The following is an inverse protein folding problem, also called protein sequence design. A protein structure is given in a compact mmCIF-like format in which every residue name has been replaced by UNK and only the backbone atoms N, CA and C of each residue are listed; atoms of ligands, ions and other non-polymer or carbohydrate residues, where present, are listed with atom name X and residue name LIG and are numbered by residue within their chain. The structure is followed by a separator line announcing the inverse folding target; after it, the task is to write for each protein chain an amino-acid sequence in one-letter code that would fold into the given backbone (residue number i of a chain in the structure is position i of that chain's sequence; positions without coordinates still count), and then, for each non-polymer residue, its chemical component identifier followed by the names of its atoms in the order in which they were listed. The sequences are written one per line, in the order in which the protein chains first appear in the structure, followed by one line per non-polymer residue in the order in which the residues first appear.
data_IF_708565561279
#
_entry.id   IF_708565561279
#
_cell.length_a   1.000
_cell.length_b   1.000
_cell.length_c   1.000
_cell.angle_alpha   90.00
_cell.angle_beta   90.00
_cell.angle_gamma   90.00
#
_symmetry.space_group_name_H-M   'P 1'
#
loop_
_entity.id
_entity.type
_entity.pdbx_description
1 polymer ?
#
# COMPACT_ATOMS: atom_id res chain seq x y z
N UNK A 1 74.83 1.90 14.67
CA UNK A 1 73.04 2.00 14.69
C UNK A 1 72.55 1.41 13.28
N UNK A 2 72.37 0.32 13.56
CA UNK A 2 71.75 -1.02 12.50
C UNK A 2 71.33 -1.76 12.79
N UNK A 3 69.57 -1.86 12.52
CA UNK A 3 68.71 -2.48 13.12
C UNK A 3 68.93 -4.17 12.14
N UNK A 4 68.51 -5.21 13.63
CA UNK A 4 68.72 -6.32 13.28
C UNK A 4 67.79 -7.05 13.99
N UNK A 5 67.39 -8.32 13.40
CA UNK A 5 66.61 -9.68 13.69
C UNK A 5 65.39 -9.69 14.54
N UNK A 6 64.65 -10.52 14.39
CA UNK A 6 65.09 -12.50 13.68
C UNK A 6 63.05 -13.04 14.07
N UNK A 7 62.98 -13.26 12.78
CA UNK A 7 61.82 -14.89 12.90
C UNK A 7 62.23 -16.06 13.18
N UNK A 8 61.81 -16.95 13.21
CA UNK A 8 61.62 -18.49 13.86
C UNK A 8 60.83 -18.87 15.27
N UNK A 9 60.60 -20.32 15.48
CA UNK A 9 60.05 -21.01 14.94
C UNK A 9 59.28 -22.25 15.99
N UNK A 10 58.36 -23.31 15.87
CA UNK A 10 57.74 -24.14 16.32
C UNK A 10 56.99 -25.25 15.21
N UNK A 11 56.99 -26.24 14.58
CA UNK A 11 57.69 -27.94 15.09
C UNK A 11 56.42 -28.10 15.66
N UNK A 12 55.43 -29.67 15.27
CA UNK A 12 56.18 -30.83 14.49
C UNK A 12 54.72 -31.71 14.89
N UNK A 13 54.73 -32.16 13.98
CA UNK A 13 54.11 -33.70 13.46
C UNK A 13 53.23 -34.34 14.21
N UNK A 14 52.43 -34.67 13.64
CA UNK A 14 52.07 -36.88 13.23
C UNK A 14 50.96 -37.30 12.47
N UNK A 15 51.16 -38.42 11.73
CA UNK A 15 50.27 -38.56 10.40
C UNK A 15 50.05 -40.40 10.89
N UNK A 16 49.35 -40.74 10.12
CA UNK A 16 48.83 -42.62 9.43
C UNK A 16 48.20 -43.15 10.88
N UNK A 17 47.15 -44.07 10.71
CA UNK A 17 46.52 -44.76 9.50
C UNK A 17 44.83 -44.72 9.84
N UNK A 18 44.86 -45.55 8.17
CA UNK A 18 43.17 -45.86 7.22
C UNK A 18 43.43 -47.02 7.98
N UNK A 19 42.37 -47.69 8.18
CA UNK A 19 41.83 -49.05 8.07
C UNK A 19 40.39 -49.51 7.52
N UNK A 20 40.14 -50.73 6.81
CA UNK A 20 38.83 -50.89 6.18
C UNK A 20 37.99 -52.01 7.40
N UNK A 21 37.09 -52.01 7.22
CA UNK A 21 36.01 -52.63 8.00
C UNK A 21 34.52 -52.51 7.62
N UNK A 22 33.86 -53.88 7.15
CA UNK A 22 32.93 -54.42 6.54
C UNK A 22 32.58 -54.96 7.51
N UNK A 23 30.83 -54.38 8.28
CA UNK A 23 29.68 -54.85 8.71
C UNK A 23 28.48 -55.02 7.67
N UNK A 24 28.34 -56.16 7.40
CA UNK A 24 27.60 -57.27 7.71
C UNK A 24 26.42 -56.63 7.70
N UNK A 25 24.74 -57.04 6.84
CA UNK A 25 23.61 -56.79 7.09
C UNK A 25 23.07 -58.60 7.71
N UNK A 26 22.32 -58.38 8.79
CA UNK A 26 21.23 -59.05 9.34
C UNK A 26 20.43 -58.46 9.34
N UNK A 27 19.71 -59.28 8.42
CA UNK A 27 17.77 -59.55 8.02
C UNK A 27 17.42 -59.69 8.96
N UNK A 28 15.96 -59.06 9.00
CA UNK A 28 14.98 -59.20 9.91
C UNK A 28 13.73 -58.72 9.23
N UNK A 29 12.96 -59.82 8.52
CA UNK A 29 11.38 -58.73 8.17
C UNK A 29 10.39 -58.71 9.45
N UNK A 30 9.68 -57.59 9.34
CA UNK A 30 8.37 -58.10 9.92
C UNK A 30 7.30 -57.18 9.11
N UNK A 31 6.19 -57.37 8.15
CA UNK A 31 5.29 -56.46 7.89
C UNK A 31 4.45 -56.10 8.85
N UNK A 32 3.90 -55.38 8.96
CA UNK A 32 2.81 -54.21 8.83
C UNK A 32 2.49 -53.25 8.24
N UNK A 33 1.34 -53.71 7.64
CA UNK A 33 0.74 -52.49 7.15
C UNK A 33 0.17 -50.89 7.29
N UNK A 34 1.51 -49.79 6.77
CA UNK A 34 1.23 -49.05 7.04
C UNK A 34 0.74 -47.84 5.62
N UNK A 35 -0.45 -47.49 5.64
CA UNK A 35 -1.11 -46.81 4.17
C UNK A 35 0.15 -45.50 4.30
N UNK A 36 0.57 -45.10 2.76
CA UNK A 36 1.35 -44.25 2.97
C UNK A 36 0.64 -42.99 3.20
N UNK A 37 1.33 -41.66 4.18
CA UNK A 37 0.52 -40.76 4.46
C UNK A 37 -0.25 -40.12 3.46
N UNK A 38 -1.64 -39.81 3.60
CA UNK A 38 -2.63 -39.51 2.44
C UNK A 38 -1.63 -38.02 1.65
N UNK A 39 -1.19 -37.98 0.89
CA UNK A 39 -0.70 -36.79 0.18
C UNK A 39 -1.31 -35.91 1.02
N UNK A 40 -0.99 -34.40 1.31
CA UNK A 40 -1.67 -33.21 1.93
C UNK A 40 -2.63 -32.34 0.88
N UNK A 41 -3.60 -33.06 0.73
CA UNK A 41 -4.91 -32.25 -0.04
C UNK A 41 -4.29 -30.69 -0.17
N UNK A 42 -4.28 -30.68 -1.75
CA UNK A 42 -3.88 -28.94 -1.91
C UNK A 42 -4.74 -27.57 -1.10
N UNK A 43 -3.96 -27.53 -0.13
CA UNK A 43 -5.10 -26.49 0.49
C UNK A 43 -5.33 -25.50 -0.47
N UNK A 44 -6.98 -25.59 -0.08
CA UNK A 44 -7.82 -24.54 -0.66
C UNK A 44 -7.38 -23.10 -0.87
N UNK A 45 -7.34 -22.76 -2.57
CA UNK A 45 -6.71 -21.51 -2.79
C UNK A 45 -7.38 -20.32 -1.55
N UNK A 46 -6.79 -19.70 -0.75
CA UNK A 46 -7.06 -18.88 0.40
C UNK A 46 -7.77 -17.53 -0.25
N UNK A 47 -9.11 -17.15 -0.78
CA UNK A 47 -9.72 -16.71 -1.35
C UNK A 47 -10.09 -15.13 -0.39
N UNK A 48 -9.19 -14.66 -0.20
CA UNK A 48 -9.36 -13.23 0.39
C UNK A 48 -10.41 -12.19 -0.34
N UNK A 49 -11.71 -11.77 -0.50
CA UNK A 49 -12.54 -11.00 -0.82
C UNK A 49 -11.71 -9.49 -0.74
N UNK A 50 -11.70 -8.79 -1.86
CA UNK A 50 -11.08 -7.17 -1.28
C UNK A 50 -11.77 -6.61 -0.80
N UNK A 51 -12.76 -6.46 -0.74
CA UNK A 51 -13.62 -5.96 0.18
C UNK A 51 -13.40 -5.95 1.52
N UNK A 52 -12.60 -7.05 1.65
CA UNK A 52 -12.54 -7.48 3.17
C UNK A 52 -11.08 -6.97 3.43
N UNK A 53 -10.51 -5.78 2.90
CA UNK A 53 -9.09 -5.59 2.90
C UNK A 53 -9.38 -3.75 2.62
N UNK A 54 -10.60 -3.39 2.62
CA UNK A 54 -10.84 -1.61 2.48
C UNK A 54 -11.53 -1.58 3.47
N UNK A 55 -12.17 -0.59 4.03
CA UNK A 55 -13.37 -0.08 4.86
C UNK A 55 -13.79 1.00 4.18
N UNK A 56 -14.85 1.14 3.60
CA UNK A 56 -15.18 2.17 3.02
C UNK A 56 -17.29 2.56 4.00
N UNK A 57 -17.01 3.94 4.22
CA UNK A 57 -17.96 4.19 4.73
C UNK A 57 -19.00 5.59 4.21
N UNK A 58 -17.93 6.56 3.40
CA UNK A 58 -18.83 7.24 2.45
C UNK A 58 -18.08 7.00 1.09
N UNK A 59 -17.74 6.59 0.78
CA UNK A 59 -17.42 6.04 -0.95
C UNK A 59 -17.57 4.51 -1.11
N UNK A 60 -17.89 3.82 -2.17
CA UNK A 60 -18.03 3.04 -3.21
C UNK A 60 -16.84 2.10 -3.22
N UNK A 61 -17.23 1.23 -3.39
CA UNK A 61 -15.95 0.28 -3.10
C UNK A 61 -15.78 -0.18 -4.88
N UNK A 62 -14.11 -0.05 -5.44
CA UNK A 62 -13.96 -0.18 -6.81
C UNK A 62 -14.85 -1.19 -7.25
N UNK A 63 -15.19 -1.11 -8.75
CA UNK A 63 -15.51 -1.66 -9.41
C UNK A 63 -14.37 -2.89 -10.03
N UNK A 64 -14.10 -4.74 -10.49
CA UNK A 64 -13.21 -5.57 -10.99
C UNK A 64 -12.60 -4.19 -12.29
N UNK A 65 -12.95 -4.08 -12.73
CA UNK A 65 -13.18 -2.93 -14.12
C UNK A 65 -12.33 -2.11 -13.67
N UNK A 66 -12.63 -1.15 -12.81
CA UNK A 66 -11.82 0.06 -12.21
C UNK A 66 -10.38 -0.32 -11.79
N UNK A 67 -10.41 -1.75 -11.24
CA UNK A 67 -9.14 -1.85 -10.74
C UNK A 67 -8.06 -2.70 -12.27
N UNK A 68 -8.62 -3.12 -12.91
CA UNK A 68 -8.37 -3.40 -13.95
C UNK A 68 -7.43 -2.14 -14.79
N UNK A 69 -8.69 -1.29 -14.86
CA UNK A 69 -7.87 -0.10 -15.14
C UNK A 69 -6.87 0.55 -14.89
N UNK A 70 -6.99 0.65 -13.60
CA UNK A 70 -5.64 1.29 -12.40
C UNK A 70 -4.95 -0.04 -13.00
N UNK A 71 -4.49 -0.69 -12.73
CA UNK A 71 -3.30 -1.72 -12.60
C UNK A 71 -2.93 -1.99 -14.66
N UNK A 72 -3.57 -1.75 -14.98
CA UNK A 72 -3.19 -1.48 -16.52
C UNK A 72 -2.76 0.10 -17.03
N UNK A 73 -2.63 1.04 -16.16
CA UNK A 73 -2.00 2.37 -16.82
C UNK A 73 -1.03 2.18 -15.70
N UNK A 74 -0.29 1.80 -14.73
CA UNK A 74 0.36 1.83 -13.84
C UNK A 74 1.44 1.11 -14.83
N UNK A 75 0.90 -0.21 -15.49
CA UNK A 75 1.95 -1.19 -16.09
C UNK A 75 2.30 -0.80 -17.56
N UNK A 76 1.34 -0.19 -18.41
CA UNK A 76 1.84 -0.28 -19.48
C UNK A 76 2.92 1.10 -19.94
N UNK A 77 3.04 1.55 -19.02
CA UNK A 77 4.50 2.12 -18.89
C UNK A 77 5.47 2.31 -17.58
N UNK A 78 6.65 2.05 -18.33
CA UNK A 78 7.59 2.59 -16.89
C UNK A 78 7.11 3.65 -16.49
N UNK A 79 7.72 3.78 -14.83
CA UNK A 79 7.71 5.37 -14.16
C UNK A 79 8.68 6.16 -14.70
N UNK A 80 8.58 7.18 -14.95
CA UNK A 80 9.94 8.52 -15.33
C UNK A 80 10.22 9.22 -13.71
N UNK A 81 11.37 8.82 -13.42
CA UNK A 81 12.29 10.07 -12.49
C UNK A 81 12.22 11.25 -12.70
N UNK A 82 11.07 12.38 -12.02
CA UNK A 82 11.38 13.49 -12.81
C UNK A 82 12.60 14.45 -12.21
N UNK A 83 12.08 14.32 -10.63
CA UNK A 83 13.72 15.78 -9.85
C UNK A 83 13.21 15.00 -8.67
N UNK A 84 14.73 14.91 -7.94
CA UNK A 84 14.38 15.30 -6.04
C UNK A 84 15.15 16.50 -5.82
N UNK A 85 13.81 16.88 -4.98
CA UNK A 85 14.37 18.18 -3.95
C UNK A 85 14.02 18.29 -3.11
N UNK A 86 15.38 18.64 -2.13
CA UNK A 86 14.70 19.30 -0.76
C UNK A 86 14.22 20.17 0.01
N UNK A 87 14.17 21.10 -0.93
CA UNK A 87 13.00 22.50 -0.79
C UNK A 87 12.00 22.51 -1.27
N UNK A 88 10.73 23.50 -1.30
CA UNK A 88 9.95 23.50 -2.16
C UNK A 88 10.42 24.52 -3.04
N UNK A 89 11.14 25.44 -3.08
CA UNK A 89 11.31 26.48 -4.00
C UNK A 89 11.92 25.59 -5.04
N UNK A 90 12.52 24.69 -5.04
CA UNK A 90 14.12 23.61 -5.92
C UNK A 90 13.33 22.65 -6.74
N UNK A 91 12.04 22.41 -6.61
CA UNK A 91 11.40 21.59 -7.53
C UNK A 91 11.09 22.24 -8.88
N UNK A 92 11.05 20.75 -9.80
CA UNK A 92 10.49 21.00 -11.17
C UNK A 92 9.23 21.55 -11.02
N UNK A 93 8.91 22.50 -11.73
CA UNK A 93 7.28 22.67 -11.45
C UNK A 93 6.36 22.47 -13.07
N UNK A 94 5.76 21.81 -12.52
CA UNK A 94 4.60 21.14 -14.01
C UNK A 94 3.43 21.67 -13.57
N UNK A 95 2.63 20.90 -13.72
CA UNK A 95 1.12 21.11 -14.29
C UNK A 95 -0.01 19.96 -14.11
N UNK A 96 0.95 18.65 -14.18
CA UNK A 96 0.38 17.26 -13.97
C UNK A 96 -0.31 17.23 -12.85
N UNK A 97 -1.43 16.71 -12.75
CA UNK A 97 -2.11 16.16 -11.12
C UNK A 97 -1.10 15.37 -10.24
N UNK A 98 -1.16 15.72 -9.12
CA UNK A 98 -0.27 14.66 -8.22
C UNK A 98 -0.91 14.83 -6.87
N UNK A 99 0.09 13.76 -6.96
CA UNK A 99 -0.20 12.94 -5.01
C UNK A 99 0.81 12.37 -4.51
N UNK A 100 0.75 12.65 -3.07
CA UNK A 100 2.04 12.17 -2.15
C UNK A 100 2.16 11.71 -1.22
N UNK A 101 3.13 10.82 -1.03
CA UNK A 101 2.83 9.68 -0.17
C UNK A 101 3.56 10.06 1.40
N UNK A 102 3.25 9.81 2.55
CA UNK A 102 3.47 10.82 3.75
C UNK A 102 3.38 9.36 4.62
N UNK A 103 4.26 9.18 5.94
CA UNK A 103 4.20 8.41 6.81
C UNK A 103 5.76 8.18 7.58
N UNK A 104 5.42 7.61 8.83
CA UNK A 104 6.34 7.29 9.77
C UNK A 104 7.94 6.22 9.09
N UNK A 105 9.10 7.29 9.53
CA UNK A 105 10.14 5.99 8.65
C UNK A 105 9.58 4.51 9.51
N UNK A 106 10.06 3.77 8.49
CA UNK A 106 9.93 2.64 8.10
C UNK A 106 8.21 1.96 8.36
N UNK A 107 7.76 2.75 8.25
CA UNK A 107 6.04 2.37 7.76
C UNK A 107 5.72 1.52 6.61
N UNK A 108 6.57 1.25 5.67
CA UNK A 108 6.75 0.68 4.33
C UNK A 108 6.33 1.79 2.84
N UNK A 109 6.74 2.93 3.59
CA UNK A 109 6.33 3.94 2.17
C UNK A 109 7.03 3.53 0.66
N UNK A 110 8.28 3.21 1.06
CA UNK A 110 9.49 3.19 -0.42
C UNK A 110 8.87 1.47 -0.87
N UNK A 111 8.77 0.86 0.23
CA UNK A 111 8.29 -0.49 -0.52
C UNK A 111 7.16 -0.61 -1.16
N UNK A 112 5.90 0.40 -0.51
CA UNK A 112 4.76 0.58 -1.51
C UNK A 112 4.63 1.24 -2.40
N UNK A 113 5.62 2.41 -2.65
CA UNK A 113 6.05 3.25 -3.48
C UNK A 113 6.20 2.12 -5.14
N UNK A 114 7.65 1.33 -4.83
CA UNK A 114 7.93 0.23 -5.47
C UNK A 114 6.89 -1.00 -6.53
N UNK A 115 6.31 -0.92 -5.21
CA UNK A 115 5.14 -2.26 -5.56
C UNK A 115 3.54 -0.96 -6.26
N UNK A 116 3.47 0.14 -5.81
CA UNK A 116 2.97 0.64 -6.65
C UNK A 116 3.19 1.22 -8.68
N UNK A 117 4.68 1.63 -8.45
CA UNK A 117 5.29 2.14 -9.76
C UNK A 117 5.93 0.88 -10.71
N UNK A 118 5.71 -0.55 -9.80
CA UNK A 118 5.71 -1.34 -10.69
C UNK A 118 7.48 -1.80 -10.82
N UNK A 119 8.13 -1.03 -10.15
CA UNK A 119 9.91 -0.72 -10.70
C UNK A 119 10.32 -0.53 -9.09
N UNK A 120 11.63 -0.86 -9.20
CA UNK A 120 12.26 -0.45 -7.71
C UNK A 120 13.11 1.34 -7.85
N UNK A 121 12.21 2.09 -7.67
CA UNK A 121 12.89 3.39 -7.89
C UNK A 121 13.27 4.39 -6.99
N UNK A 122 12.14 3.57 -5.47
CA UNK A 122 12.49 4.28 -4.43
C UNK A 122 13.50 3.67 -3.64
N UNK A 123 14.36 4.27 -2.66
CA UNK A 123 15.21 3.64 -1.98
C UNK A 123 14.19 3.03 -0.99
N UNK A 124 14.58 1.47 -0.32
CA UNK A 124 14.28 1.05 0.43
C UNK A 124 15.35 0.87 1.47
N UNK A 125 15.56 1.02 2.74
CA UNK A 125 16.27 1.00 4.03
C UNK A 125 15.58 1.05 5.17
N UNK A 126 15.94 -0.29 5.92
CA UNK A 126 15.50 -0.29 7.60
C UNK A 126 16.40 0.72 8.50
N UNK A 127 17.34 1.54 7.87
CA UNK A 127 17.99 2.98 8.41
C UNK A 127 16.43 4.03 8.67
N UNK A 128 16.30 4.57 9.46
CA UNK A 128 15.51 5.62 9.59
C UNK A 128 16.13 6.70 8.80
N UNK A 129 15.52 7.94 8.20
CA UNK A 129 16.25 9.03 8.00
C UNK A 129 16.30 9.25 6.09
N UNK A 130 16.37 8.03 5.40
CA UNK A 130 17.21 7.63 4.13
C UNK A 130 16.57 8.54 2.94
N UNK A 131 15.47 8.48 2.85
CA UNK A 131 14.83 9.56 1.99
C UNK A 131 14.94 11.39 2.53
N UNK A 132 15.82 11.97 1.87
CA UNK A 132 15.85 13.60 2.48
C UNK A 132 15.67 14.14 1.57
N UNK A 133 14.91 14.04 0.55
CA UNK A 133 14.33 15.04 -0.36
C UNK A 133 13.26 14.17 -0.98
N UNK A 134 12.30 15.43 -1.56
CA UNK A 134 10.96 14.88 -1.86
C UNK A 134 11.32 14.56 -3.41
N UNK A 135 11.25 13.31 -3.71
CA UNK A 135 11.15 12.71 -5.28
C UNK A 135 10.10 12.43 -5.80
N UNK A 136 9.79 13.13 -7.13
CA UNK A 136 8.73 13.00 -7.88
C UNK A 136 8.58 11.75 -8.89
N UNK A 137 7.86 11.14 -9.36
CA UNK A 137 7.74 10.13 -10.40
C UNK A 137 6.89 10.18 -11.51
N UNK A 138 6.36 10.58 -12.59
CA UNK A 138 5.37 10.48 -13.58
C UNK A 138 5.60 9.07 -14.03
N UNK A 139 4.07 8.88 -14.13
CA UNK A 139 3.33 7.72 -14.67
C UNK A 139 2.05 8.11 -15.82
N UNK A 140 2.45 7.19 -16.36
CA UNK A 140 1.53 7.43 -18.00
C UNK A 140 1.45 9.15 -18.75
N UNK A 141 0.96 9.05 -19.80
CA UNK A 141 0.96 10.14 -20.36
C UNK A 141 2.18 10.59 -21.48
N UNK A 142 3.29 9.02 -21.70
CA UNK A 142 3.89 9.69 -22.86
C UNK A 142 3.96 9.50 -23.99
N UNK A 143 2.22 8.67 -24.66
CA UNK A 143 2.15 8.62 -25.86
C UNK A 143 0.85 9.67 -25.89
N UNK A 144 0.46 10.57 -24.93
CA UNK A 144 -0.18 11.82 -25.27
C UNK A 144 0.48 13.54 -24.78
N UNK A 145 1.74 13.59 -24.83
CA UNK A 145 2.26 14.43 -24.67
C UNK A 145 2.05 14.87 -23.23
N UNK A 146 1.48 14.16 -22.25
CA UNK A 146 2.04 14.24 -20.47
C UNK A 146 0.43 14.85 -20.11
N UNK A 147 -1.02 14.66 -21.15
CA UNK A 147 -2.62 14.88 -20.66
C UNK A 147 -2.94 13.77 -20.18
N UNK A 148 -2.77 12.62 -19.79
CA UNK A 148 -3.03 11.64 -19.07
C UNK A 148 -2.01 11.30 -18.04
N UNK A 149 -0.93 12.47 -17.75
CA UNK A 149 0.22 12.12 -16.55
C UNK A 149 -0.29 12.09 -15.23
N UNK A 150 0.00 11.27 -14.13
CA UNK A 150 0.07 11.49 -12.90
C UNK A 150 1.21 11.67 -12.33
N UNK A 151 1.62 12.66 -11.53
CA UNK A 151 2.80 12.77 -10.68
C UNK A 151 2.52 12.13 -9.41
N UNK A 152 3.85 11.33 -8.73
CA UNK A 152 3.87 10.60 -7.79
C UNK A 152 4.81 11.14 -6.95
N UNK A 153 4.43 11.35 -5.77
CA UNK A 153 5.83 12.53 -4.93
C UNK A 153 6.26 11.17 -3.68
N UNK A 154 7.59 10.45 -3.86
CA UNK A 154 8.13 10.60 -2.04
C UNK A 154 8.00 11.07 -1.16
N UNK A 155 7.65 11.85 -0.20
CA UNK A 155 7.45 12.57 0.85
C UNK A 155 8.74 11.87 1.67
N UNK A 156 9.86 12.96 2.21
CA UNK A 156 10.32 12.20 3.58
C UNK A 156 9.48 11.58 4.48
N UNK A 157 10.25 10.66 5.19
CA UNK A 157 9.33 9.95 6.64
C UNK A 157 9.48 10.87 7.72
N UNK A 158 8.91 11.14 8.19
CA UNK A 158 8.31 11.87 9.70
C UNK A 158 8.89 11.03 10.96
N UNK A 159 8.84 11.57 11.98
CA UNK A 159 9.06 10.37 13.22
C UNK A 159 10.77 10.58 13.55
N UNK A 160 11.07 9.15 14.25
CA UNK A 160 12.58 8.78 14.46
C UNK A 160 13.21 8.96 13.57
N UNK A 161 14.50 9.96 13.82
CA UNK A 161 15.34 10.25 12.18
C UNK A 161 14.78 11.43 11.42
N UNK A 162 13.09 11.71 11.43
CA UNK A 162 13.30 12.93 11.18
C UNK A 162 13.77 14.08 11.10
N UNK A 163 13.86 15.28 10.64
CA UNK A 163 14.33 16.89 10.70
C UNK A 163 13.21 17.78 10.54
N UNK A 164 13.47 18.47 11.58
CA UNK A 164 12.18 19.44 11.41
C UNK A 164 12.00 20.02 10.22
N UNK A 165 13.03 20.76 9.65
CA UNK A 165 13.37 20.95 8.30
C UNK A 165 12.28 20.49 7.26
N UNK A 166 12.20 19.18 7.19
CA UNK A 166 11.68 18.41 6.25
C UNK A 166 10.11 18.73 6.63
N UNK A 167 9.87 19.04 7.72
CA UNK A 167 8.39 18.94 7.66
C UNK A 167 8.24 20.96 7.51
N UNK A 168 8.76 21.68 7.79
CA UNK A 168 8.38 22.43 6.71
C UNK A 168 8.29 22.90 5.85
N UNK A 169 8.87 21.90 4.73
CA UNK A 169 9.25 22.00 3.30
C UNK A 169 7.92 20.85 2.93
N UNK A 170 7.65 20.15 3.88
CA UNK A 170 6.34 19.30 3.62
C UNK A 170 5.39 20.50 4.17
N UNK A 171 5.19 20.89 4.89
CA UNK A 171 4.30 22.35 5.28
C UNK A 171 3.51 23.07 3.74
N UNK A 172 4.96 23.15 3.40
CA UNK A 172 4.72 24.39 1.83
C UNK A 172 4.05 23.75 0.82
N UNK A 173 4.93 22.58 0.99
CA UNK A 173 4.25 21.76 -0.28
C UNK A 173 2.88 21.51 -0.23
N UNK A 174 2.38 21.01 0.85
CA UNK A 174 1.06 20.56 0.99
C UNK A 174 0.02 22.07 1.31
N UNK A 175 0.52 23.33 1.57
CA UNK A 175 -0.31 24.14 1.51
C UNK A 175 -0.42 25.22 0.54
N UNK A 176 0.58 25.15 -0.38
CA UNK A 176 1.18 25.80 -1.53
C UNK A 176 1.08 25.45 -2.75
N UNK A 177 1.11 24.02 -2.98
CA UNK A 177 0.94 23.15 -4.53
C UNK A 177 -0.26 22.72 -4.83
N UNK A 178 -0.97 23.62 -5.89
CA UNK A 178 -1.99 23.55 -6.33
C UNK A 178 -2.35 22.71 -7.29
N UNK A 179 -1.36 21.55 -7.55
CA UNK A 179 -1.42 20.33 -8.43
C UNK A 179 -1.52 18.89 -7.84
N UNK A 180 -1.29 19.39 -6.47
CA UNK A 180 -1.73 18.18 -5.71
C UNK A 180 -3.20 17.90 -4.94
N UNK A 181 -3.79 16.40 -5.62
CA UNK A 181 -5.03 16.20 -5.28
C UNK A 181 -5.52 15.75 -4.31
N UNK A 182 -4.20 14.79 -3.77
CA UNK A 182 -4.40 13.64 -2.65
C UNK A 182 -3.04 13.71 -1.74
N UNK A 183 -3.20 13.56 -0.73
CA UNK A 183 -1.79 12.96 0.08
C UNK A 183 -2.45 11.38 0.89
N UNK A 184 -1.37 10.76 0.60
CA UNK A 184 -1.53 9.03 1.35
C UNK A 184 -0.85 9.29 2.43
N UNK A 185 -1.43 9.09 3.40
CA UNK A 185 -1.00 8.73 4.75
C UNK A 185 -0.84 7.19 5.01
N UNK A 186 0.55 6.48 5.08
CA UNK A 186 0.45 5.55 5.35
C UNK A 186 0.83 4.77 6.92
N UNK A 187 -0.10 4.07 7.42
CA UNK A 187 -0.10 3.65 8.76
C UNK A 187 0.21 2.46 8.75
N UNK A 188 1.45 2.02 9.51
CA UNK A 188 1.74 0.32 9.97
C UNK A 188 -0.04 -0.36 10.18
N UNK A 189 -0.47 -1.42 9.83
CA UNK A 189 -1.69 -2.07 10.45
C UNK A 189 -1.24 -2.87 11.80
N UNK A 190 0.03 -2.98 12.11
CA UNK A 190 0.20 -4.00 13.09
C UNK A 190 0.33 -3.21 14.45
N UNK A 191 0.81 -1.90 13.96
CA UNK A 191 0.90 -0.46 15.11
C UNK A 191 -0.14 -0.01 14.60
N UNK A 192 -0.83 0.50 14.39
CA UNK A 192 -1.95 1.70 13.95
C UNK A 192 -1.09 3.09 14.49
N UNK A 193 -2.30 3.99 14.16
CA UNK A 193 -2.15 5.13 14.65
C UNK A 193 -1.30 5.81 15.67
N UNK A 194 -0.35 6.78 15.37
CA UNK A 194 0.49 7.14 16.65
C UNK A 194 0.48 8.68 16.90
N UNK A 195 1.50 9.06 17.72
CA UNK A 195 0.70 10.81 18.00
C UNK A 195 1.36 11.53 16.90
N UNK A 196 2.43 11.49 16.16
CA UNK A 196 2.85 11.92 15.32
C UNK A 196 2.41 11.54 13.85
N UNK A 197 1.47 11.40 13.58
CA UNK A 197 0.04 10.79 12.65
C UNK A 197 -0.71 11.67 13.32
N UNK A 198 -1.22 11.20 13.89
CA UNK A 198 -2.47 12.21 14.69
C UNK A 198 -2.05 13.58 14.24
N UNK A 199 -0.83 14.35 14.63
CA UNK A 199 -0.39 15.81 14.71
C UNK A 199 -0.27 15.77 13.15
N UNK A 200 -0.13 15.36 12.05
CA UNK A 200 0.12 15.04 10.61
C UNK A 200 -1.65 15.15 9.90
N UNK A 201 -2.38 14.42 10.62
CA UNK A 201 -3.99 14.04 10.19
C UNK A 201 -4.38 15.82 10.79
N UNK A 202 -4.22 16.06 12.09
CA UNK A 202 -4.66 17.65 12.92
C UNK A 202 -4.26 18.95 11.57
N UNK A 203 -3.08 18.49 11.37
CA UNK A 203 -2.35 19.69 10.09
C UNK A 203 -3.20 19.45 8.64
N UNK A 204 -3.27 18.22 8.17
CA UNK A 204 -4.40 17.96 7.06
C UNK A 204 -6.05 18.91 6.75
N UNK A 205 -6.10 18.17 8.05
CA UNK A 205 -7.99 18.87 8.24
C UNK A 205 -7.72 20.93 8.47
N UNK A 206 -6.21 20.92 9.13
CA UNK A 206 -6.28 23.04 9.35
C UNK A 206 -5.61 23.32 8.07
N UNK A 207 -5.08 22.82 6.89
CA UNK A 207 -4.76 22.76 5.75
C UNK A 207 -5.32 22.75 4.25
N UNK A 208 -6.79 21.99 4.92
CA UNK A 208 -8.01 21.07 3.96
C UNK A 208 -7.18 20.62 2.71
N UNK A 209 -5.95 19.65 3.08
CA UNK A 209 -5.02 18.67 2.25
C UNK A 209 -6.61 17.64 2.03
N UNK A 210 -6.68 17.04 0.95
CA UNK A 210 -7.59 15.82 0.59
C UNK A 210 -6.63 14.99 1.40
N UNK A 211 -7.02 13.71 1.84
CA UNK A 211 -6.15 13.10 2.64
C UNK A 211 -6.92 11.35 2.20
N UNK A 212 -6.04 10.11 2.22
CA UNK A 212 -6.32 9.09 2.33
C UNK A 212 -5.21 8.45 3.22
N UNK A 213 -6.15 7.54 4.14
CA UNK A 213 -5.26 6.53 5.02
C UNK A 213 -4.75 5.34 4.37
N UNK A 214 -4.08 4.54 4.30
CA UNK A 214 -3.65 3.49 3.78
C UNK A 214 -2.82 3.11 5.17
N UNK A 215 -3.43 1.40 5.22
CA UNK A 215 -2.63 0.24 6.21
C UNK A 215 -1.68 -0.37 5.24
N UNK A 216 -0.67 -0.15 6.03
CA UNK A 216 0.66 -1.11 5.16
C UNK A 216 0.66 -2.27 5.90
N UNK A 217 1.63 -3.52 4.99
CA UNK A 217 2.28 -4.35 5.88
C UNK A 217 1.02 -4.74 6.83
N UNK A 218 -0.08 -4.96 5.96
CA UNK A 218 -1.73 -6.38 6.37
C UNK A 218 -1.12 -7.61 6.23
N UNK A 219 0.36 -7.66 5.27
CA UNK A 219 0.81 -9.40 5.24
C UNK A 219 1.04 -9.56 6.71
N UNK A 220 1.49 -8.68 7.64
CA UNK A 220 1.90 -9.12 8.89
C UNK A 220 0.83 -9.45 9.90
N UNK A 221 -0.13 -8.88 10.03
CA UNK A 221 -1.13 -8.92 10.49
C UNK A 221 -1.95 -10.17 10.09
N UNK A 222 -2.09 -10.37 8.74
CA UNK A 222 -2.99 -11.97 8.52
C UNK A 222 -2.18 -12.73 8.28
N UNK A 223 -1.17 -12.51 7.91
CA UNK A 223 -0.19 -13.77 7.57
C UNK A 223 1.35 -13.86 8.29
N UNK A 224 1.62 -13.56 9.68
CA UNK A 224 2.33 -13.64 10.68
C UNK A 224 3.02 -15.07 10.15
N UNK A 225 4.27 -15.02 10.28
CA UNK A 225 5.43 -15.92 9.78
C UNK A 225 5.17 -16.73 8.63
N UNK A 226 5.86 -17.94 8.30
CA UNK A 226 5.75 -18.44 6.73
C UNK A 226 4.41 -20.05 6.54
N UNK A 227 4.03 -20.15 7.58
CA UNK A 227 3.01 -20.95 7.74
C UNK A 227 1.67 -20.29 7.31
N UNK A 228 0.83 -20.66 6.79
CA UNK A 228 -0.66 -20.11 6.00
C UNK A 228 -1.25 -20.42 7.34
N UNK A 229 -2.06 -19.59 8.02
CA UNK A 229 -2.79 -19.56 9.01
C UNK A 229 -4.13 -20.77 9.04
N UNK A 230 -5.01 -21.24 9.80
CA UNK A 230 -5.91 -22.03 9.58
C UNK A 230 -6.96 -20.94 9.05
N UNK A 231 -7.89 -21.33 8.56
CA UNK A 231 -9.37 -20.48 8.16
C UNK A 231 -9.56 -19.73 9.62
N UNK A 232 -9.81 -20.31 10.53
CA UNK A 232 -10.31 -19.49 12.51
C UNK A 232 -9.19 -18.53 12.59
N UNK A 233 -8.11 -18.91 12.29
CA UNK A 233 -7.18 -18.02 12.66
C UNK A 233 -7.32 -16.51 11.81
N UNK A 234 -7.02 -16.78 10.46
CA UNK A 234 -7.46 -15.77 9.50
C UNK A 234 -8.72 -14.89 10.19
N UNK A 235 -9.52 -15.39 10.45
CA UNK A 235 -11.12 -14.28 10.52
C UNK A 235 -10.60 -13.79 11.99
N UNK A 236 -10.23 -14.35 12.90
CA UNK A 236 -9.59 -13.45 14.16
C UNK A 236 -8.57 -12.44 13.09
N UNK A 237 -7.79 -12.53 12.97
CA UNK A 237 -6.66 -12.11 12.04
C UNK A 237 -7.47 -10.58 11.20
N UNK A 238 -8.83 -11.00 10.55
CA UNK A 238 -9.51 -9.99 9.98
C UNK A 238 -10.25 -9.32 11.01
N UNK A 239 -10.56 -10.06 11.63
CA UNK A 239 -11.64 -9.13 13.11
C UNK A 239 -10.25 -8.06 13.51
N UNK A 240 -9.22 -7.99 13.89
CA UNK A 240 -8.26 -7.84 14.56
C UNK A 240 -7.42 -6.60 13.15
N UNK A 241 -7.83 -6.21 12.46
CA UNK A 241 -7.74 -5.22 10.79
C UNK A 241 -9.01 -4.64 10.87
N UNK A 242 -10.36 -5.34 10.98
CA UNK A 242 -10.61 -4.05 11.19
C UNK A 242 -11.26 -3.48 12.55
N UNK A 243 -11.00 -4.09 13.54
CA UNK A 243 -10.87 -3.01 14.50
C UNK A 243 -9.62 -1.72 14.30
N UNK A 244 -8.62 -2.25 13.76
CA UNK A 244 -7.48 -0.86 13.08
C UNK A 244 -8.71 -0.13 12.38
N UNK A 245 -8.89 -0.62 11.71
CA UNK A 245 -9.75 0.20 10.69
C UNK A 245 -10.98 0.97 11.49
N UNK A 246 -11.71 0.55 12.06
CA UNK A 246 -12.72 1.41 13.15
C UNK A 246 -11.87 2.59 13.86
N UNK A 247 -10.82 2.09 14.58
CA UNK A 247 -9.83 3.13 15.05
C UNK A 247 -9.74 4.28 14.43
N UNK A 248 -8.94 3.50 13.20
CA UNK A 248 -8.72 4.81 11.93
C UNK A 248 -10.09 5.84 11.46
N UNK A 249 -11.11 4.86 11.09
CA UNK A 249 -11.91 5.66 10.99
C UNK A 249 -12.93 7.04 12.08
N UNK A 250 -12.76 6.25 13.24
CA UNK A 250 -13.02 7.44 14.68
C UNK A 250 -12.74 8.63 14.48
N UNK A 251 -11.10 8.61 14.28
CA UNK A 251 -9.97 9.37 14.20
C UNK A 251 -10.59 10.89 12.69
N UNK A 252 -10.57 9.86 11.54
CA UNK A 252 -10.43 10.51 10.32
C UNK A 252 -12.15 10.86 9.91
N UNK A 253 -12.95 10.26 10.55
CA UNK A 253 -14.28 10.50 10.23
C UNK A 253 -14.65 12.62 10.79
N UNK A 254 -14.85 13.29 10.11
CA UNK A 254 -15.62 14.44 10.22
C UNK A 254 -16.13 14.63 11.52
N UNK A 255 -16.59 15.30 12.95
CA UNK A 255 -17.13 15.71 13.57
C UNK A 255 -18.78 16.45 13.31
N UNK A 256 -18.45 17.23 11.76
CA UNK A 256 -18.72 18.02 11.24
C UNK A 256 -18.83 18.60 9.64
N UNK A 257 -19.40 18.76 9.20
CA UNK A 257 -20.08 18.87 7.55
C UNK A 257 -19.13 19.98 7.19
N UNK A 258 -18.33 20.71 7.62
CA UNK A 258 -17.25 21.69 7.68
C UNK A 258 -16.45 21.37 7.77
N UNK A 259 -15.69 20.24 8.59
CA UNK A 259 -14.33 19.33 8.73
C UNK A 259 -14.01 18.94 7.29
N UNK A 260 -13.61 19.21 5.89
CA UNK A 260 -13.18 18.53 5.07
C UNK A 260 -11.60 18.27 5.08
N UNK A 261 -11.72 16.89 4.78
CA UNK A 261 -10.14 16.74 4.24
C UNK A 261 -10.29 15.10 3.95
N UNK A 262 -10.78 14.17 5.05
CA UNK A 262 -10.54 12.59 4.73
C UNK A 262 -11.37 11.92 3.78
N UNK A 263 -11.11 11.34 2.96
CA UNK A 263 -11.42 10.55 2.52
C UNK A 263 -12.17 9.15 2.90
N UNK A 264 -13.47 9.12 2.56
CA UNK A 264 -14.33 8.44 3.07
C UNK A 264 -14.17 6.92 3.22
N UNK A 265 -12.92 6.06 3.44
CA UNK A 265 -12.56 5.29 3.37
C UNK A 265 -11.66 4.53 3.92
N UNK A 266 -10.69 2.99 3.93
CA UNK A 266 -9.77 3.27 4.54
C UNK A 266 -8.82 1.98 3.78
N UNK A 267 -7.88 2.15 3.15
CA UNK A 267 -7.29 0.98 2.19
C UNK A 267 -6.39 0.37 2.78
N UNK A 268 -6.21 -1.43 2.80
CA UNK A 268 -5.14 -1.91 3.51
C UNK A 268 -4.61 -2.57 2.31
N UNK A 269 -2.81 -2.42 2.41
CA UNK A 269 -2.41 -3.50 1.76
C UNK A 269 -0.86 -4.11 1.82
N UNK A 270 -0.40 -4.54 1.13
CA UNK A 270 0.61 -5.34 1.35
C UNK A 270 1.73 -5.18 -0.14
N UNK A 271 3.17 -4.95 0.37
CA UNK A 271 4.01 -4.58 -0.84
C UNK A 271 4.73 -6.01 -1.43
N UNK A 272 4.72 -6.77 -0.13
CA UNK A 272 5.24 -7.96 -0.49
C UNK A 272 4.67 -9.20 -0.72
N UNK A 273 3.23 -9.64 0.18
CA UNK A 273 2.32 -10.54 -0.59
C UNK A 273 1.61 -10.68 -1.40
N UNK A 274 1.67 -12.06 -2.09
CA UNK A 274 0.98 -12.31 -3.38
C UNK A 274 -0.34 -13.12 -3.06
N UNK A 275 -1.15 -13.11 -4.06
CA UNK A 275 -2.27 -13.68 -3.89
C UNK A 275 -3.04 -13.42 -5.33
N UNK A 276 -3.31 -15.16 -5.32
CA UNK A 276 -3.33 -15.78 -6.98
C UNK A 276 -2.99 -14.35 -7.89
N UNK A 277 -1.77 -13.88 -7.82
CA UNK A 277 -1.03 -13.63 -8.93
C UNK A 277 -0.86 -11.93 -8.65
N UNK A 278 -1.78 -11.27 -7.78
CA UNK A 278 -1.86 -9.68 -7.42
C UNK A 278 -1.19 -10.03 -6.26
N UNK A 279 -0.65 -8.44 -6.05
CA UNK A 279 -0.42 -7.94 -4.99
C UNK A 279 -1.55 -7.22 -3.89
N UNK A 280 -1.77 -7.60 -2.46
CA UNK A 280 -2.44 -7.37 -1.88
C UNK A 280 -2.80 -5.40 -1.79
N UNK A 281 -4.20 -5.25 -2.15
CA UNK A 281 -4.76 -3.91 -1.79
C UNK A 281 -3.97 -2.86 -2.82
N UNK A 282 -2.64 -3.17 -3.59
CA UNK A 282 -2.08 -2.79 -4.18
C UNK A 282 -2.91 -1.76 -5.81
N UNK A 283 -3.81 -2.79 -6.15
CA UNK A 283 -4.82 -2.09 -7.05
C UNK A 283 -5.91 -0.95 -6.31
N UNK A 284 -5.95 -1.07 -5.79
CA UNK A 284 -7.23 -0.12 -4.84
C UNK A 284 -6.37 0.77 -4.65
N UNK A 285 -5.27 1.00 -3.90
CA UNK A 285 -4.52 2.07 -4.03
C UNK A 285 -4.20 3.04 -5.28
N UNK A 286 -3.88 2.31 -6.38
CA UNK A 286 -3.58 2.60 -7.74
C UNK A 286 -4.96 3.58 -7.83
N UNK A 287 -6.19 2.77 -7.57
CA UNK A 287 -7.24 3.14 -8.50
C UNK A 287 -7.87 4.39 -7.65
N UNK A 288 -7.53 4.49 -6.42
CA UNK A 288 -7.48 6.13 -5.75
C UNK A 288 -6.92 6.99 -6.04
N UNK A 289 -5.70 6.93 -6.30
CA UNK A 289 -4.72 7.83 -7.21
C UNK A 289 -5.25 8.33 -8.51
N UNK A 290 -5.76 7.52 -9.35
CA UNK A 290 -6.42 7.78 -10.08
C UNK A 290 -7.44 8.64 -9.98
N UNK A 291 -8.33 8.63 -9.23
CA UNK A 291 -9.70 8.77 -9.29
C UNK A 291 -9.50 10.40 -8.08
N UNK A 292 -8.35 10.63 -7.49
CA UNK A 292 -8.16 11.79 -7.04
C UNK A 292 -7.11 12.28 -7.88
N UNK A 293 -7.03 12.11 -8.89
CA UNK A 293 -6.43 13.20 -10.54
C UNK A 293 -7.60 13.42 -11.58
N UNK A 294 -8.57 12.53 -11.59
CA UNK A 294 -9.67 12.13 -12.10
C UNK A 294 -9.31 11.59 -13.73
N UNK A 295 -8.01 10.59 -13.47
CA UNK A 295 -7.87 9.65 -14.39
C UNK A 295 -8.44 8.36 -13.83
N UNK A 296 -9.47 8.14 -13.41
CA UNK A 296 -9.80 6.61 -13.32
C UNK A 296 -11.06 6.63 -14.14
N UNK A 297 -11.14 5.39 -14.28
CA UNK A 297 -12.27 4.55 -15.01
C UNK A 297 -13.87 5.23 -14.51
N UNK A 298 -14.64 5.68 -15.40
CA UNK A 298 -16.21 6.63 -15.12
C UNK A 298 -16.49 5.11 -15.98
N UNK A 299 -17.50 4.27 -15.20
CA UNK A 299 -18.20 3.72 -16.22
C UNK A 299 -19.32 4.52 -16.75
N UNK A 300 -20.03 4.43 -17.86
CA UNK A 300 -20.88 5.19 -18.50
C UNK A 300 -22.31 5.24 -18.15
N UNK A 301 -22.44 5.69 -17.24
CA UNK A 301 -23.75 5.98 -16.77
C UNK A 301 -24.44 5.93 -18.00
N UNK A 302 -25.64 4.74 -18.46
CA UNK A 302 -26.97 4.99 -19.51
C UNK A 302 -27.48 6.00 -18.12
N UNK A 303 -28.01 7.12 -18.39
CA UNK A 303 -29.32 7.25 -17.90
C UNK A 303 -30.26 6.61 -18.76
N UNK A 304 -31.58 6.43 -17.10
CA UNK A 304 -32.35 5.46 -17.86
C UNK A 304 -33.10 6.66 -18.66
N UNK A 305 -33.56 6.47 -19.62
CA UNK A 305 -34.60 7.09 -20.46
C UNK A 305 -35.65 8.09 -19.28
N UNK A 306 -35.67 9.29 -19.66
CA UNK A 306 -36.45 10.01 -18.59
C UNK A 306 -37.66 9.37 -18.24
N UNK A 307 -37.66 8.89 -17.12
CA UNK A 307 -39.19 8.60 -16.83
C UNK A 307 -40.14 9.55 -17.05
N UNK A 308 -41.31 9.47 -17.42
CA UNK A 308 -42.10 10.07 -17.90
C UNK A 308 -42.56 10.90 -16.45
N UNK A 309 -42.99 11.83 -16.17
CA UNK A 309 -43.52 11.96 -14.95
C UNK A 309 -44.89 12.69 -14.74
N UNK A 310 -45.41 11.21 -14.91
CA UNK A 310 -46.79 11.16 -15.04
C UNK A 310 -47.84 12.07 -14.00
N UNK A 311 -47.91 13.17 -14.35
CA UNK A 311 -48.62 14.29 -13.23
C UNK A 311 -49.85 13.47 -12.16
N UNK A 312 -49.67 13.82 -11.34
CA UNK A 312 -50.49 13.09 -9.91
C UNK A 312 -52.20 13.02 -10.59
N UNK A 313 -52.53 13.84 -11.41
CA UNK A 313 -53.93 13.81 -11.85
C UNK A 313 -54.37 12.61 -12.73
N UNK A 314 -53.32 12.06 -13.66
CA UNK A 314 -53.65 10.91 -14.54
C UNK A 314 -53.32 9.61 -13.54
N UNK A 315 -52.63 9.67 -12.46
CA UNK A 315 -52.48 8.45 -11.65
C UNK A 315 -53.86 8.40 -10.83
N UNK A 316 -54.68 9.56 -10.49
CA UNK A 316 -55.57 9.21 -9.35
C UNK A 316 -56.94 9.57 -9.82
N UNK A 317 -57.15 10.06 -11.12
CA UNK A 317 -58.31 10.40 -11.81
C UNK A 317 -59.42 10.98 -10.93
N UNK A 318 -59.00 12.02 -10.59
CA UNK A 318 -60.14 12.98 -10.24
C UNK A 318 -61.39 13.36 -11.15
N UNK A 319 -62.41 12.36 -11.25
CA UNK A 319 -63.72 12.48 -11.90
C UNK A 319 -63.94 13.90 -11.93
N UNK A 320 -64.09 14.45 -12.75
CA UNK A 320 -65.31 16.17 -13.23
C UNK A 320 -66.21 15.20 -12.56
N UNK A 321 -66.97 15.44 -11.43
CA UNK A 321 -68.17 16.06 -11.09
C UNK A 321 -68.23 17.24 -11.01
N UNK A 322 -69.21 18.03 -12.20
CA UNK A 322 -69.52 19.45 -12.69
C UNK A 322 -70.18 19.41 -13.74
N UNK A 323 -71.59 19.45 -13.71
CA UNK A 323 -72.44 20.53 -14.42
C UNK A 323 -73.20 18.89 -15.26
#
# INVERSE_FOLDING_TARGET
MLASGKLQPCLRTRCIPYYSGRNLYRSLSTAANAQPPSSPKPRAHLKIPASSLSYHWDTLPPTPEQLKHAAKFFQKEPPIFLWSAPKFKTMDWGDSPEVCFLGRSNVGKSSLLNALLCKKIAHTSSKPGRTRAMNAFAVGGSEDNGKNRLVVLDMPGYGKGGRAEWGTQILKYLGQRKELKRAFLLVDAEHGIKETDRQLIDLFKEKEVPYQIVLSKVDRVLFDGSRTPSQGALESRFSQLRRTMESVKELVQPDSEEDGGAVGEVIACSSEKWIEGKRMGIDAVRFAMLQAAGLELRPKVKLAAPVEIVPYEEIFGMGKSGG
#
